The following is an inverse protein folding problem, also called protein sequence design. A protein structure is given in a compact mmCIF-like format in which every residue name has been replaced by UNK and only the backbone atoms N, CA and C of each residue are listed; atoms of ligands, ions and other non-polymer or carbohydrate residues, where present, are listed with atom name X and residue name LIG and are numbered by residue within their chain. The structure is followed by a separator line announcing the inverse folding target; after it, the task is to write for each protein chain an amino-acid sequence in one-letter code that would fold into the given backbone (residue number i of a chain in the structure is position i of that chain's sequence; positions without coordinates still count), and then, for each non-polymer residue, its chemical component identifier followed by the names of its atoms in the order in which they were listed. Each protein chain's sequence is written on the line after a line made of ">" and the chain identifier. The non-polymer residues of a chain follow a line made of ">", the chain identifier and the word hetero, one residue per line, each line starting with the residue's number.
data_IF_503676020988
#
_entry.id   IF_503676020988
#
_cell.length_a   1.000
_cell.length_b   1.000
_cell.length_c   1.000
_cell.angle_alpha   90.00
_cell.angle_beta   90.00
_cell.angle_gamma   90.00
#
_symmetry.space_group_name_H-M   'P 1'
#
loop_
_entity.id
_entity.type
_entity.pdbx_description
1 polymer ?
#
# COMPACT_ATOMS: atom_id res chain seq x y z
N UNK A 1 9.72 8.94 18.94
CA UNK A 1 11.14 8.56 19.65
C UNK A 1 11.44 6.90 18.56
N UNK A 2 10.59 6.49 18.18
CA UNK A 2 10.97 4.62 18.10
C UNK A 2 11.54 4.79 16.95
N UNK A 3 10.93 5.07 15.38
CA UNK A 3 11.26 5.16 14.42
C UNK A 3 12.89 6.23 13.79
N UNK A 4 12.92 7.00 14.74
CA UNK A 4 14.14 7.97 14.86
C UNK A 4 15.16 6.95 15.50
N UNK A 5 15.14 6.46 16.54
CA UNK A 5 16.20 5.26 17.18
C UNK A 5 16.19 4.54 16.24
N UNK A 6 15.25 3.69 15.28
CA UNK A 6 15.48 2.86 13.87
C UNK A 6 15.95 3.41 13.33
N UNK A 7 15.94 4.33 12.54
CA UNK A 7 16.53 5.11 11.64
C UNK A 7 18.40 5.45 11.97
N UNK A 8 18.49 6.28 13.05
CA UNK A 8 19.94 5.84 13.86
C UNK A 8 21.23 4.78 13.73
N UNK A 9 20.00 2.84 14.11
CA UNK A 9 20.83 2.19 14.51
C UNK A 9 20.85 1.37 13.41
N UNK A 10 19.50 1.49 12.47
CA UNK A 10 19.27 0.54 10.98
C UNK A 10 19.74 1.01 9.97
N UNK A 11 19.46 2.33 9.53
CA UNK A 11 19.09 3.17 8.59
C UNK A 11 18.18 2.65 7.59
N UNK A 12 17.25 2.87 8.46
CA UNK A 12 15.48 2.04 7.41
C UNK A 12 15.29 2.94 6.03
N UNK A 13 14.93 2.33 5.41
CA UNK A 13 14.43 3.10 4.16
C UNK A 13 13.24 3.32 3.73
N UNK A 14 12.40 2.61 4.70
CA UNK A 14 10.87 3.08 4.26
C UNK A 14 10.25 2.74 5.28
N UNK A 15 8.90 3.34 5.94
CA UNK A 15 7.80 2.92 6.85
C UNK A 15 6.60 2.22 5.82
N UNK A 16 6.01 1.39 6.87
CA UNK A 16 4.48 0.74 6.14
C UNK A 16 3.88 0.92 7.67
N UNK A 17 2.38 1.66 7.22
CA UNK A 17 1.75 1.65 8.61
C UNK A 17 0.13 1.02 8.18
N UNK A 18 -0.22 -0.33 8.85
CA UNK A 18 -1.23 -0.82 8.55
C UNK A 18 -2.13 -0.59 10.14
N UNK A 19 -3.56 0.04 10.20
CA UNK A 19 -4.17 1.30 9.59
C UNK A 19 -4.03 2.40 10.06
N UNK A 20 -3.66 3.73 9.67
CA UNK A 20 -4.01 4.75 10.50
C UNK A 20 -5.04 4.81 11.52
N UNK A 21 -6.38 4.28 11.31
CA UNK A 21 -7.40 4.16 12.06
C UNK A 21 -7.19 3.28 13.78
N UNK A 22 -5.80 2.58 13.62
CA UNK A 22 -5.60 2.16 14.55
C UNK A 22 -4.95 2.80 15.69
N UNK A 23 -4.14 4.44 15.24
CA UNK A 23 -3.46 5.27 15.77
C UNK A 23 -4.58 6.10 16.55
N UNK A 24 -4.11 6.15 18.17
CA UNK A 24 -4.74 6.77 19.30
C UNK A 24 -4.19 7.84 19.01
N UNK A 25 -5.09 9.48 18.94
CA UNK A 25 -4.68 10.18 19.69
C UNK A 25 -4.80 10.52 20.79
N UNK A 26 -3.57 11.49 21.59
CA UNK A 26 -3.66 11.00 22.65
C UNK A 26 -4.83 11.66 23.76
N UNK A 27 -5.25 10.70 24.91
CA UNK A 27 -6.30 10.08 25.67
C UNK A 27 -7.64 11.01 25.77
N UNK A 28 -7.98 12.01 25.17
CA UNK A 28 -8.95 12.93 25.24
C UNK A 28 -10.11 12.22 25.26
N UNK A 29 -11.06 11.44 25.61
CA UNK A 29 -12.03 11.02 25.57
C UNK A 29 -13.93 11.27 25.21
N UNK A 30 -13.29 12.77 24.69
CA UNK A 30 -14.04 13.76 23.55
C UNK A 30 -13.70 14.49 22.66
N UNK A 31 -12.50 13.54 22.15
CA UNK A 31 -12.03 14.36 20.73
C UNK A 31 -12.55 13.52 19.47
N UNK A 32 -12.84 14.83 18.93
CA UNK A 32 -13.33 14.18 17.32
C UNK A 32 -12.74 13.55 16.55
N UNK A 33 -12.98 12.53 15.95
CA UNK A 33 -12.19 11.39 15.01
C UNK A 33 -11.48 12.14 14.29
N UNK A 34 -11.99 13.05 13.22
CA UNK A 34 -11.55 13.69 12.36
C UNK A 34 -10.19 14.44 12.92
N UNK A 35 -10.77 14.92 13.84
CA UNK A 35 -9.21 16.23 14.37
C UNK A 35 -8.28 15.15 14.71
N UNK A 36 -8.02 13.83 15.48
CA UNK A 36 -6.70 13.09 15.45
C UNK A 36 -6.51 12.50 14.80
N UNK A 37 -7.29 11.77 13.42
CA UNK A 37 -6.56 11.59 11.91
C UNK A 37 -5.99 12.56 11.53
N UNK A 38 -6.49 14.11 11.35
CA UNK A 38 -5.76 15.27 11.31
C UNK A 38 -4.46 14.95 11.83
N UNK A 39 -4.56 15.16 12.90
CA UNK A 39 -2.88 15.28 13.62
C UNK A 39 -2.21 14.09 13.02
N UNK A 40 -2.46 12.95 13.35
CA UNK A 40 -1.64 11.72 12.87
C UNK A 40 -1.32 12.00 11.39
N UNK A 41 -1.73 12.47 10.87
CA UNK A 41 -1.57 12.85 9.24
C UNK A 41 -0.19 13.83 9.20
N UNK A 42 -0.38 15.04 9.81
CA UNK A 42 0.45 16.10 9.57
C UNK A 42 1.85 15.45 10.41
N UNK A 43 1.73 14.74 11.88
CA UNK A 43 2.45 14.31 12.68
C UNK A 43 3.17 13.00 11.82
N UNK A 44 2.86 12.35 10.89
CA UNK A 44 3.49 11.35 9.92
C UNK A 44 4.35 12.18 8.78
N UNK A 45 3.66 13.26 8.38
CA UNK A 45 4.09 14.31 7.08
C UNK A 45 5.46 15.09 8.12
N UNK A 46 5.43 15.56 8.91
CA UNK A 46 6.67 15.92 9.95
C UNK A 46 7.70 14.53 10.23
N UNK A 47 7.31 13.62 10.35
CA UNK A 47 8.35 12.43 11.05
C UNK A 47 8.93 12.06 9.28
N UNK A 48 8.42 11.94 7.96
CA UNK A 48 8.78 11.69 6.97
C UNK A 48 9.43 12.86 6.66
N UNK A 49 9.55 13.86 6.60
CA UNK A 49 9.97 14.76 6.46
C UNK A 49 11.48 15.34 6.90
N UNK A 50 11.56 14.38 8.20
CA UNK A 50 12.62 14.73 9.48
C UNK A 50 13.27 13.77 9.01
N UNK A 51 12.69 12.26 8.70
CA UNK A 51 13.81 11.53 8.34
C UNK A 51 13.95 10.76 7.04
N UNK A 52 13.57 11.46 6.28
CA UNK A 52 13.84 11.81 5.15
C UNK A 52 13.69 10.16 4.05
N UNK A 53 12.66 9.65 4.65
CA UNK A 53 12.23 8.27 4.27
C UNK A 53 10.27 8.24 3.59
N UNK A 54 10.12 7.75 2.76
CA UNK A 54 9.14 7.20 2.43
C UNK A 54 8.50 6.96 3.45
N UNK A 55 6.97 7.25 3.95
CA UNK A 55 6.13 6.54 4.67
C UNK A 55 4.99 6.31 3.95
N UNK A 56 4.63 5.19 3.45
CA UNK A 56 3.04 4.66 3.27
C UNK A 56 2.33 4.00 4.57
N UNK A 57 1.00 4.82 3.93
CA UNK A 57 -0.04 4.42 5.68
C UNK A 57 -1.49 3.95 4.63
N UNK A 58 -1.89 2.47 5.46
CA UNK A 58 -3.28 2.26 5.02
C UNK A 58 -4.11 3.33 5.48
N UNK A 59 -5.08 3.59 4.91
CA UNK A 59 -6.24 4.12 5.44
C UNK A 59 -7.52 3.18 4.60
N UNK A 60 -8.44 3.09 6.28
CA UNK A 60 -9.79 2.53 5.45
C UNK A 60 -10.42 3.47 5.07
N UNK A 61 -11.96 2.89 4.05
CA UNK A 61 -12.68 3.77 3.02
C UNK A 61 -14.04 4.11 4.11
N UNK A 62 -14.46 5.54 3.89
CA UNK A 62 -15.91 5.60 4.65
C UNK A 62 -17.07 4.04 3.72
N UNK A 63 -17.80 3.57 4.34
CA UNK A 63 -18.95 2.74 3.85
C UNK A 63 -19.70 3.21 3.03
N UNK A 64 -19.82 4.56 3.16
CA UNK A 64 -20.76 5.67 1.84
C UNK A 64 -20.19 5.27 0.86
N UNK A 65 -19.16 4.61 0.50
CA UNK A 65 -18.55 3.93 -1.10
C UNK A 65 -19.21 2.94 -1.53
N UNK A 66 -19.90 2.26 -0.74
CA UNK A 66 -20.64 0.94 -1.10
C UNK A 66 -22.05 1.17 -1.35
N UNK A 67 -22.51 2.05 -1.01
CA UNK A 67 -24.29 2.92 -1.38
C UNK A 67 -24.37 3.45 -2.33
N UNK A 68 -23.10 3.74 -3.44
CA UNK A 68 -23.02 4.59 -4.55
C UNK A 68 -23.56 3.25 -5.63
N UNK A 69 -24.17 4.23 -6.48
CA UNK A 69 -25.16 3.17 -7.78
C UNK A 69 -23.62 2.08 -8.25
N UNK A 70 -24.43 1.05 -8.92
CA UNK A 70 -23.69 0.03 -9.90
C UNK A 70 -22.40 0.92 -10.81
N UNK A 71 -21.38 0.95 -11.27
CA UNK A 71 -20.59 1.63 -11.55
C UNK A 71 -19.84 2.55 -11.00
N UNK A 72 -20.17 3.11 -9.67
CA UNK A 72 -19.63 4.37 -9.43
C UNK A 72 -19.39 3.69 -7.86
N UNK A 73 -19.00 2.84 -7.82
CA UNK A 73 -17.98 2.30 -6.33
C UNK A 73 -16.79 2.40 -6.25
N UNK A 74 -16.17 2.89 -7.69
CA UNK A 74 -14.70 3.56 -7.41
C UNK A 74 -14.60 4.44 -6.45
N UNK A 75 -13.67 4.01 -5.39
CA UNK A 75 -13.32 5.08 -4.34
C UNK A 75 -12.58 6.41 -5.33
N UNK A 76 -13.18 7.21 -4.50
CA UNK A 76 -12.42 8.56 -4.66
C UNK A 76 -12.32 9.68 -3.32
N UNK A 77 -11.22 10.55 -3.63
CA UNK A 77 -10.59 11.65 -2.47
C UNK A 77 -12.10 12.03 -0.93
N UNK A 78 -13.28 12.22 -1.85
CA UNK A 78 -14.56 12.38 -1.17
C UNK A 78 -14.55 11.00 -0.53
N UNK A 79 -14.46 9.72 -0.15
CA UNK A 79 -14.53 8.58 0.57
C UNK A 79 -13.80 8.77 1.65
N UNK A 80 -12.55 9.67 1.75
CA UNK A 80 -11.42 9.87 3.02
C UNK A 80 -12.41 10.99 3.61
N UNK A 81 -13.51 11.07 3.91
CA UNK A 81 -14.40 12.21 4.52
C UNK A 81 -14.21 12.25 6.00
N UNK A 82 -13.82 12.00 6.48
CA UNK A 82 -13.37 11.45 8.39
C UNK A 82 -12.39 12.15 8.45
N UNK A 83 -11.12 12.47 7.45
CA UNK A 83 -9.84 13.00 6.88
C UNK A 83 -9.17 13.90 6.13
N UNK A 84 -10.16 14.76 5.80
CA UNK A 84 -9.90 15.56 4.90
C UNK A 84 -8.79 16.27 4.86
N UNK A 85 -7.72 16.45 6.24
CA UNK A 85 -6.69 16.70 6.46
C UNK A 85 -5.34 15.74 5.36
N UNK A 86 -6.08 14.05 5.88
CA UNK A 86 -5.10 13.39 5.12
C UNK A 86 -4.99 13.84 3.49
N UNK A 87 -6.45 14.38 2.61
CA UNK A 87 -6.19 14.52 1.30
C UNK A 87 -5.00 15.73 0.99
N UNK A 88 -5.42 16.53 2.06
CA UNK A 88 -4.47 17.79 2.15
C UNK A 88 -3.00 17.63 2.43
N UNK A 89 -2.55 16.72 3.33
CA UNK A 89 -1.29 16.76 4.23
C UNK A 89 -0.29 15.62 2.85
N UNK A 90 -0.98 14.45 2.55
CA UNK A 90 -0.35 12.99 1.53
C UNK A 90 0.34 14.24 -0.07
N UNK A 91 1.26 13.32 0.33
CA UNK A 91 2.09 13.59 -1.44
C UNK A 91 1.06 12.93 -2.21
N UNK A 92 1.27 11.61 -1.80
CA UNK A 92 0.33 10.77 -3.11
C UNK A 92 -0.78 10.26 -2.14
N UNK A 93 -2.24 10.01 -2.72
CA UNK A 93 -3.15 9.48 -2.67
C UNK A 93 -3.26 8.03 -3.55
N UNK A 94 -3.64 7.02 -3.43
CA UNK A 94 -4.14 6.10 -3.98
C UNK A 94 -4.78 5.34 -3.63
N UNK A 95 -5.87 4.71 -4.15
CA UNK A 95 -6.72 3.72 -4.04
C UNK A 95 -6.55 2.27 -4.95
N UNK A 96 -7.24 0.97 -4.42
CA UNK A 96 -7.10 -0.08 -4.68
C UNK A 96 -8.49 -0.43 -5.30
N UNK A 97 -9.05 -1.00 -6.45
CA UNK A 97 -10.20 -0.85 -6.76
C UNK A 97 -10.67 -2.40 -7.32
N UNK A 98 -11.24 -3.24 -7.03
CA UNK A 98 -11.57 -4.62 -7.82
C UNK A 98 -12.97 -5.01 -8.39
N UNK A 99 -12.92 -4.41 -9.46
CA UNK A 99 -14.62 -4.85 -10.28
C UNK A 99 -14.69 -6.33 -9.88
N UNK A 100 -14.45 -7.42 -9.77
CA UNK A 100 -14.67 -8.65 -8.99
C UNK A 100 -15.60 -8.76 -7.86
N UNK A 101 -14.73 -8.05 -6.79
CA UNK A 101 -15.50 -7.74 -5.61
C UNK A 101 -16.92 -7.04 -5.65
N UNK A 102 -17.58 -6.38 -6.86
CA UNK A 102 -18.60 -6.12 -6.62
C UNK A 102 -19.37 -6.54 -7.17
N UNK A 103 -19.03 -7.85 -8.19
CA UNK A 103 -20.11 -8.94 -8.64
C UNK A 103 -19.78 -8.49 -10.40
N UNK A 104 -18.65 -7.42 -10.60
CA UNK A 104 -18.58 -7.50 -12.24
C UNK A 104 -17.73 -8.26 -12.72
N UNK A 105 -18.20 -9.06 -13.38
CA UNK A 105 -17.23 -9.92 -14.10
C UNK A 105 -16.93 -9.94 -15.35
N UNK A 106 -17.48 -9.03 -16.12
CA UNK A 106 -17.24 -8.49 -17.18
C UNK A 106 -16.97 -7.34 -17.56
N UNK A 107 -16.06 -6.84 -18.55
CA UNK A 107 -15.71 -5.53 -18.95
C UNK A 107 -16.66 -4.67 -20.12
N UNK A 108 -16.48 -3.41 -20.46
CA UNK A 108 -17.59 -3.27 -21.68
C UNK A 108 -17.73 -3.93 -22.76
N UNK A 109 -16.22 -4.85 -23.20
CA UNK A 109 -16.32 -5.45 -24.41
C UNK A 109 -16.56 -7.03 -23.73
N UNK A 110 -17.45 -7.25 -22.94
CA UNK A 110 -17.68 -8.66 -22.52
C UNK A 110 -16.61 -9.89 -21.93
N UNK A 111 -15.46 -9.42 -21.94
CA UNK A 111 -14.14 -10.08 -21.54
C UNK A 111 -14.23 -10.10 -20.05
N UNK A 112 -13.94 -11.62 -19.91
CA UNK A 112 -13.82 -11.58 -18.03
C UNK A 112 -12.26 -10.81 -17.67
N UNK A 113 -12.87 -10.10 -16.50
CA UNK A 113 -12.07 -9.18 -15.71
C UNK A 113 -11.34 -9.76 -14.33
N UNK A 114 -11.72 -11.42 -14.41
CA UNK A 114 -11.17 -11.82 -13.08
C UNK A 114 -10.14 -11.42 -12.71
N UNK A 115 -9.52 -11.37 -11.16
CA UNK A 115 -8.24 -10.89 -10.67
C UNK A 115 -7.97 -9.65 -11.14
N UNK A 116 -8.33 -8.98 -11.93
CA UNK A 116 -8.01 -7.25 -12.14
C UNK A 116 -8.37 -6.78 -11.00
N UNK A 117 -7.30 -5.88 -10.93
CA UNK A 117 -7.20 -5.23 -9.86
C UNK A 117 -6.46 -3.51 -10.36
N UNK A 118 -7.49 -2.37 -10.20
CA UNK A 118 -6.78 -1.09 -10.79
C UNK A 118 -6.16 -0.32 -9.19
N UNK A 119 -4.89 0.18 -9.28
CA UNK A 119 -4.53 1.50 -8.71
C UNK A 119 -4.77 2.54 -9.01
N UNK A 120 -5.57 2.94 -8.48
CA UNK A 120 -5.88 4.62 -8.99
C UNK A 120 -5.20 5.72 -8.13
N UNK A 121 -4.40 6.20 -8.98
CA UNK A 121 -3.24 7.71 -8.31
C UNK A 121 -4.49 8.59 -7.86
N UNK A 122 -5.14 8.76 -7.48
CA UNK A 122 -5.85 10.19 -7.09
C UNK A 122 -5.53 11.36 -6.86
N UNK A 123 -4.19 11.69 -6.03
CA UNK A 123 -3.71 12.55 -5.56
C UNK A 123 -2.08 12.23 -6.14
N UNK A 124 -1.49 13.03 -6.71
CA UNK A 124 -0.38 13.45 -6.41
C UNK A 124 0.51 14.56 -6.60
N UNK A 125 1.33 15.26 -5.85
CA UNK A 125 1.72 17.02 -5.74
C UNK A 125 2.84 16.95 -6.65
N UNK A 126 3.06 16.01 -6.76
CA UNK A 126 5.10 16.10 -8.19
C UNK A 126 4.50 15.56 -9.38
N UNK A 127 3.37 15.01 -10.05
CA UNK A 127 3.16 14.25 -11.19
C UNK A 127 1.84 14.06 -11.39
N UNK A 128 1.33 13.06 -12.72
CA UNK A 128 -0.04 13.19 -13.23
C UNK A 128 -0.60 12.27 -12.12
N UNK A 129 -2.11 12.46 -12.10
CA UNK A 129 -2.90 11.26 -11.92
C UNK A 129 -2.82 10.03 -12.97
N UNK A 130 -3.00 8.51 -12.55
CA UNK A 130 -2.94 7.42 -13.35
C UNK A 130 -3.52 6.80 -12.84
N UNK A 131 -4.02 5.85 -13.60
CA UNK A 131 -5.00 4.20 -13.61
C UNK A 131 -3.93 3.28 -14.02
N UNK A 132 -3.72 2.43 -12.94
CA UNK A 132 -2.41 1.43 -13.48
C UNK A 132 -3.24 -0.02 -13.12
N UNK A 133 -3.36 -0.94 -13.71
CA UNK A 133 -4.10 -1.88 -14.00
C UNK A 133 -2.89 -3.43 -13.64
N UNK A 134 -3.36 -4.01 -12.74
CA UNK A 134 -2.60 -4.81 -11.90
C UNK A 134 -3.17 -6.27 -11.83
N UNK A 135 -2.85 -7.34 -11.54
CA UNK A 135 -3.42 -9.01 -11.70
C UNK A 135 -3.69 -9.61 -10.45
N UNK A 136 -4.00 -9.77 -9.59
CA UNK A 136 -4.20 -9.93 -8.23
C UNK A 136 -4.35 -11.38 -7.93
N UNK A 137 -3.65 -12.39 -7.55
CA UNK A 137 -3.14 -13.64 -7.29
C UNK A 137 -3.76 -13.66 -6.06
N UNK A 138 -4.75 -13.52 -5.25
CA UNK A 138 -5.79 -14.07 -4.32
C UNK A 138 -5.42 -15.13 -3.50
N UNK A 139 -5.27 -15.92 -3.90
CA UNK A 139 -4.57 -17.78 -3.31
C UNK A 139 -3.16 -17.43 -2.58
N UNK A 140 -2.44 -16.37 -3.24
CA UNK A 140 -0.84 -16.49 -2.65
C UNK A 140 -0.86 -14.91 -2.06
N UNK A 141 -1.52 -13.77 -2.02
CA UNK A 141 -1.96 -12.63 -2.15
C UNK A 141 -0.87 -11.34 -2.08
N UNK A 142 -0.46 -11.79 -3.66
CA UNK A 142 0.19 -11.50 -4.91
C UNK A 142 -0.04 -10.42 -5.82
N UNK A 143 0.20 -9.68 -6.04
CA UNK A 143 0.15 -8.67 -7.18
C UNK A 143 0.92 -8.90 -7.81
N UNK A 144 0.77 -8.95 -9.58
CA UNK A 144 1.67 -8.96 -10.75
C UNK A 144 1.14 -8.08 -11.68
N UNK A 145 2.12 -8.08 -12.34
CA UNK A 145 2.04 -6.57 -13.85
C UNK A 145 1.27 -7.54 -14.83
N UNK A 146 0.05 -6.23 -15.27
CA UNK A 146 -0.55 -6.86 -16.22
C UNK A 146 0.18 -7.18 -17.56
N UNK A 147 0.79 -7.39 -17.74
CA UNK A 147 1.55 -8.08 -18.66
C UNK A 147 0.44 -8.26 -20.34
N UNK A 148 0.80 -7.42 -20.97
CA UNK A 148 -0.62 -7.55 -22.23
C UNK A 148 0.08 -9.11 -22.66
N UNK A 149 1.01 -9.61 -22.97
CA UNK A 149 1.21 -11.30 -23.33
C UNK A 149 0.44 -12.02 -22.97
N UNK A 150 -0.37 -11.77 -22.15
CA UNK A 150 -1.24 -13.07 -22.24
C UNK A 150 -2.16 -12.85 -23.52
N UNK A 151 -2.65 -12.07 -23.71
CA UNK A 151 -3.02 -11.81 -25.66
C UNK A 151 -2.92 -10.84 -26.20
N UNK A 152 -1.82 -10.27 -27.33
CA UNK A 152 -1.78 -9.44 -28.19
C UNK A 152 -2.66 -7.78 -28.42
N UNK A 153 -2.38 -6.61 -27.25
CA UNK A 153 -2.30 -5.56 -27.51
C UNK A 153 -3.65 -4.76 -27.31
N UNK A 154 -3.22 -3.82 -25.98
CA UNK A 154 -3.23 -2.34 -26.54
C UNK A 154 -2.86 -1.92 -24.96
N UNK A 155 -1.99 -0.57 -24.95
CA UNK A 155 -2.30 0.84 -24.39
C UNK A 155 -1.79 1.06 -23.03
N UNK A 156 -0.42 1.14 -23.27
CA UNK A 156 0.94 1.82 -22.70
C UNK A 156 0.59 3.16 -21.28
N UNK A 157 0.81 2.74 -20.20
CA UNK A 157 1.01 3.80 -19.15
C UNK A 157 2.29 4.08 -19.36
N UNK A 158 2.35 5.40 -18.90
CA UNK A 158 3.90 5.78 -18.67
C UNK A 158 4.53 5.29 -17.89
N UNK A 159 4.45 4.58 -16.99
CA UNK A 159 5.08 3.50 -15.89
C UNK A 159 6.04 2.47 -16.34
N UNK A 160 7.32 3.27 -15.94
CA UNK A 160 8.31 2.06 -16.69
C UNK A 160 8.65 1.28 -15.57
N UNK A 161 9.16 0.08 -15.52
CA UNK A 161 9.12 -0.88 -14.83
C UNK A 161 11.03 -0.64 -14.75
N UNK A 162 11.41 -0.78 -13.28
CA UNK A 162 13.14 -0.32 -12.70
C UNK A 162 13.17 -1.95 -13.31
N UNK A 163 14.42 -1.39 -14.11
CA UNK A 163 15.30 -3.00 -14.34
C UNK A 163 15.36 -3.49 -13.18
N UNK A 164 15.87 -4.96 -12.99
CA UNK A 164 16.15 -5.76 -12.66
C UNK A 164 17.63 -5.70 -12.64
N UNK A 165 18.60 -5.17 -12.20
CA UNK A 165 20.06 -4.93 -12.39
C UNK A 165 20.42 -6.50 -13.32
N UNK A 166 20.54 -5.88 -14.33
CA UNK A 166 21.94 -6.66 -15.06
C UNK A 166 22.72 -6.44 -14.98
N UNK A 167 24.02 -6.78 -13.55
CA UNK A 167 25.32 -6.57 -13.71
C UNK A 167 25.57 -7.31 -15.15
N UNK A 168 27.19 -6.86 -15.47
CA UNK A 168 27.73 -7.45 -16.60
C UNK A 168 28.02 -9.04 -16.66
N UNK A 169 27.69 -10.04 -16.93
CA UNK A 169 28.27 -11.10 -17.24
C UNK A 169 27.56 -12.06 -15.97
N UNK A 170 26.32 -12.75 -17.18
CA UNK A 170 26.30 -14.12 -17.07
C UNK A 170 25.11 -14.72 -18.03
N UNK A 171 25.93 -15.53 -19.10
CA UNK A 171 25.25 -16.17 -19.58
C UNK A 171 24.19 -17.37 -18.86
N UNK A 172 23.30 -18.04 -19.53
CA UNK A 172 22.87 -19.21 -19.06
C UNK A 172 22.40 -19.63 -17.99
N UNK A 173 21.47 -20.45 -18.05
CA UNK A 173 20.27 -21.55 -17.42
C UNK A 173 20.40 -22.00 -15.81
N UNK A 174 19.53 -21.83 -15.68
CA UNK A 174 18.87 -22.80 -14.35
C UNK A 174 19.10 -22.74 -12.93
N UNK A 175 18.34 -23.20 -11.82
CA UNK A 175 17.66 -22.32 -10.74
C UNK A 175 18.33 -22.03 -9.90
N UNK A 176 18.54 -20.81 -9.34
CA UNK A 176 18.88 -20.58 -7.44
C UNK A 176 18.18 -21.43 -6.74
N UNK A 177 18.36 -22.33 -5.80
CA UNK A 177 18.73 -23.08 -4.85
C UNK A 177 18.04 -21.56 -3.24
N UNK A 178 17.30 -22.33 -3.08
CA UNK A 178 16.96 -20.62 -1.80
C UNK A 178 17.38 -21.74 -0.50
N UNK A 179 18.51 -21.30 0.05
CA UNK A 179 19.09 -21.77 1.67
C UNK A 179 18.11 -20.73 1.89
N UNK A 180 16.98 -21.82 2.98
CA UNK A 180 16.75 -21.16 4.14
C UNK A 180 17.15 -21.22 4.98
N UNK A 181 18.36 -20.47 5.70
CA UNK A 181 18.63 -20.17 7.10
C UNK A 181 17.61 -19.84 8.26
N UNK A 182 17.53 -20.75 9.09
CA UNK A 182 16.92 -20.88 10.08
C UNK A 182 17.17 -19.57 10.87
N UNK A 183 16.28 -18.59 11.32
CA UNK A 183 16.37 -17.77 12.21
C UNK A 183 16.94 -18.23 13.64
N UNK A 184 18.01 -16.90 13.90
CA UNK A 184 18.33 -17.11 15.59
C UNK A 184 17.83 -16.91 16.60
N UNK A 185 16.21 -16.77 16.51
CA UNK A 185 15.45 -17.12 17.42
C UNK A 185 14.92 -18.37 17.78
N UNK A 186 15.72 -19.16 16.91
CA UNK A 186 15.01 -20.81 17.32
C UNK A 186 15.86 -21.00 18.50
N UNK A 187 16.99 -20.37 18.98
CA UNK A 187 17.75 -21.00 19.61
C UNK A 187 18.68 -19.68 20.61
N UNK A 188 17.31 -19.28 21.42
CA UNK A 188 16.79 -18.47 22.77
C UNK A 188 16.70 -19.52 23.24
N UNK A 189 17.59 -19.59 24.57
CA UNK A 189 16.84 -20.20 26.09
C UNK A 189 16.47 -19.63 26.31
N UNK A 190 14.54 -20.08 26.41
CA UNK A 190 13.49 -19.58 26.95
C UNK A 190 14.07 -19.44 28.56
N UNK A 191 13.58 -17.95 29.56
CA UNK A 191 14.43 -18.05 30.62
C UNK A 191 12.92 -17.95 31.07
N UNK A 192 12.63 -18.47 32.05
CA UNK A 192 11.05 -18.40 32.24
C UNK A 192 10.85 -17.17 33.46
N UNK A 193 11.53 -16.47 33.23
CA UNK A 193 11.92 -15.17 33.98
C UNK A 193 11.46 -13.85 34.13
N UNK A 194 11.14 -13.48 32.81
CA UNK A 194 10.99 -12.30 32.41
C UNK A 194 9.43 -12.03 31.41
N UNK A 195 8.58 -10.83 32.14
CA UNK A 195 7.27 -11.19 31.62
C UNK A 195 7.54 -10.01 30.29
N UNK A 196 7.05 -10.79 29.07
CA UNK A 196 7.00 -10.09 27.71
C UNK A 196 6.41 -8.67 27.53
N UNK A 197 6.70 -8.16 26.71
CA UNK A 197 6.46 -6.59 26.77
C UNK A 197 5.68 -6.55 25.70
N UNK A 198 4.55 -7.36 25.28
CA UNK A 198 3.09 -6.88 24.97
C UNK A 198 2.41 -6.72 25.59
#
# INVERSE_FOLDING_TARGET
>A
AKCRRLKNKHNIGMIIIDYLQLMSGSSDRNSNREQEISKISRDLKGLAKELQIPIIALSQLSRAVESRKEGEKIPQLSDLRESGAIEQDADMVMFLYRPEYYGITANENGESNKGETYVKIAKHRNGSLDNIKLKALLHIQKFVEYTDDDFGGMGGGNWRPIPQDQGPGAAGGDARLYIQAGSKMNDLPMDDGEESPF
#
